data_IF_048817107574
#
_entry.id   IF_048817107574
#
_cell.length_a   1.000
_cell.length_b   1.000
_cell.length_c   1.000
_cell.angle_alpha   90.00
_cell.angle_beta   90.00
_cell.angle_gamma   90.00
#
_symmetry.space_group_name_H-M   'P 1'
#
loop_
_entity.id
_entity.type
_entity.pdbx_description
1 polymer ?
#
# COMPACT_ATOMS: atom_id res chain seq x y z
N UNK A 1 14.19 5.43 -6.00
CA UNK A 1 15.77 4.09 -5.79
C UNK A 1 16.30 4.22 -4.97
N UNK A 2 16.93 3.01 -4.05
CA UNK A 2 17.93 2.96 -2.99
C UNK A 2 18.85 3.37 -3.50
N UNK A 3 19.65 4.35 -3.07
CA UNK A 3 20.82 4.71 -3.65
C UNK A 3 21.89 4.24 -2.66
N UNK A 4 21.78 2.84 -2.39
CA UNK A 4 22.66 2.26 -1.61
C UNK A 4 24.31 2.93 -1.35
N UNK A 5 24.81 3.24 -0.48
CA UNK A 5 26.50 3.92 -0.37
C UNK A 5 27.50 1.90 -0.63
N UNK A 6 26.47 0.99 -0.88
CA UNK A 6 27.09 -0.30 -1.49
C UNK A 6 27.96 -0.17 -2.25
N UNK A 7 28.12 0.60 -3.77
CA UNK A 7 28.23 0.49 -4.44
C UNK A 7 28.95 2.36 -4.83
N UNK A 8 30.15 1.94 -4.99
CA UNK A 8 30.60 3.64 -5.14
C UNK A 8 30.55 4.37 -6.39
N UNK A 9 29.53 4.09 -6.88
CA UNK A 9 28.50 4.95 -8.22
C UNK A 9 27.43 4.85 -7.49
N UNK A 10 27.18 6.34 -8.01
CA UNK A 10 25.71 6.82 -7.91
C UNK A 10 25.06 6.25 -9.17
N UNK A 11 24.02 4.94 -8.89
CA UNK A 11 23.05 4.24 -10.15
C UNK A 11 22.51 4.99 -10.43
N UNK A 12 21.76 6.13 -9.70
CA UNK A 12 20.71 7.05 -9.59
C UNK A 12 20.75 7.94 -10.96
N UNK A 13 22.15 8.39 -10.92
CA UNK A 13 22.87 9.27 -12.25
C UNK A 13 22.46 8.62 -13.73
N UNK A 14 22.69 7.16 -13.44
CA UNK A 14 22.77 6.03 -14.82
C UNK A 14 21.38 6.12 -14.83
N UNK A 15 20.71 5.44 -14.39
CA UNK A 15 19.10 5.01 -14.70
C UNK A 15 18.18 6.38 -14.71
N UNK A 16 18.73 7.46 -14.29
CA UNK A 16 17.46 8.51 -14.15
C UNK A 16 17.37 9.07 -15.78
N UNK A 17 18.21 9.18 -17.06
CA UNK A 17 17.68 9.15 -17.81
C UNK A 17 16.81 8.08 -18.87
N UNK A 18 17.31 6.77 -18.34
CA UNK A 18 16.38 5.93 -18.77
C UNK A 18 14.95 5.86 -18.63
N UNK A 19 14.93 5.97 -17.08
CA UNK A 19 13.80 6.24 -16.57
C UNK A 19 12.85 7.11 -17.44
N UNK A 20 12.86 8.32 -17.82
CA UNK A 20 12.48 9.32 -18.63
C UNK A 20 11.90 8.65 -20.44
N UNK A 21 13.17 7.38 -20.57
CA UNK A 21 12.67 7.14 -21.86
C UNK A 21 11.55 5.65 -21.38
N UNK A 22 12.17 5.36 -20.65
CA UNK A 22 11.03 3.88 -19.93
C UNK A 22 9.55 4.79 -19.69
N UNK A 23 9.32 5.63 -19.96
CA UNK A 23 8.07 6.73 -19.56
C UNK A 23 7.74 7.13 -18.16
N UNK A 24 8.59 7.12 -17.44
CA UNK A 24 8.56 7.61 -15.86
C UNK A 24 7.77 8.49 -15.60
N UNK A 25 6.93 9.57 -15.34
CA UNK A 25 6.49 10.84 -15.04
C UNK A 25 6.77 11.40 -13.88
N UNK A 26 7.44 10.45 -12.75
CA UNK A 26 7.84 10.56 -11.89
C UNK A 26 9.38 10.00 -10.85
N UNK A 27 9.96 10.99 -10.72
CA UNK A 27 10.93 9.72 -9.76
C UNK A 27 11.14 10.78 -8.13
N UNK A 28 10.55 9.76 -7.45
CA UNK A 28 10.77 9.97 -5.94
C UNK A 28 12.38 9.68 -5.54
N UNK A 29 12.71 10.00 -4.67
CA UNK A 29 13.98 9.83 -3.78
C UNK A 29 13.47 9.35 -2.38
N UNK A 30 13.85 8.24 -1.49
CA UNK A 30 13.49 8.14 -0.47
C UNK A 30 14.64 7.93 0.78
N UNK A 31 14.57 8.81 1.24
CA UNK A 31 15.67 9.09 2.47
C UNK A 31 15.70 8.44 3.72
N UNK A 32 14.21 8.27 3.70
CA UNK A 32 13.58 7.76 4.98
C UNK A 32 13.86 5.97 5.75
N UNK A 33 14.64 5.00 5.05
CA UNK A 33 14.67 4.19 5.13
C UNK A 33 15.18 3.83 6.21
N UNK A 34 14.23 2.34 7.43
CA UNK A 34 15.41 1.75 8.13
C UNK A 34 16.00 0.88 7.66
N UNK A 35 17.42 0.34 7.89
CA UNK A 35 18.55 -0.23 7.75
C UNK A 35 17.70 -1.44 9.04
N UNK A 36 18.48 -2.73 8.23
CA UNK A 36 18.16 -4.33 8.80
C UNK A 36 17.02 -4.94 8.79
N UNK A 37 15.84 -4.16 8.71
CA UNK A 37 14.34 -4.41 8.71
C UNK A 37 13.42 -4.03 7.41
N UNK A 38 14.28 -4.78 6.29
CA UNK A 38 13.97 -3.86 5.13
C UNK A 38 13.16 -4.81 4.44
N UNK A 39 11.63 -4.82 4.62
CA UNK A 39 10.53 -5.70 3.70
C UNK A 39 9.26 -4.65 3.09
N UNK A 40 9.20 -3.75 3.36
CA UNK A 40 7.93 -2.89 2.74
C UNK A 40 8.12 -2.75 1.75
N UNK A 41 8.82 -2.73 0.96
CA UNK A 41 9.46 -2.19 -0.69
C UNK A 41 10.35 -3.34 -1.37
N UNK A 42 10.37 -4.99 -1.23
CA UNK A 42 10.99 -5.81 -1.81
C UNK A 42 9.62 -6.32 -2.96
N UNK A 43 8.71 -6.08 -3.63
CA UNK A 43 7.89 -6.70 -4.50
C UNK A 43 9.16 -5.98 -5.18
N UNK A 44 9.91 -7.43 -5.93
CA UNK A 44 10.90 -7.59 -7.07
C UNK A 44 11.80 -6.20 -7.83
N UNK A 45 12.80 -6.48 -8.52
CA UNK A 45 13.55 -5.83 -8.97
C UNK A 45 13.43 -4.68 -10.01
N UNK A 46 12.25 -4.67 -10.13
CA UNK A 46 11.43 -3.71 -11.09
C UNK A 46 9.54 -3.18 -10.17
N UNK A 47 9.08 -3.30 -9.30
CA UNK A 47 8.19 -2.78 -8.50
C UNK A 47 8.02 -1.95 -7.75
N UNK A 48 9.85 -0.94 -7.59
CA UNK A 48 9.53 0.34 -6.89
C UNK A 48 10.42 1.28 -7.75
N UNK A 49 9.47 1.51 -8.63
CA UNK A 49 9.73 3.13 -9.32
C UNK A 49 8.18 3.22 -8.54
N UNK A 50 8.21 4.11 -7.71
CA UNK A 50 6.69 4.67 -7.95
C UNK A 50 6.26 5.24 -9.33
N UNK A 51 5.86 4.88 -9.89
CA UNK A 51 5.31 5.37 -11.72
C UNK A 51 4.21 5.66 -10.81
N UNK A 52 4.07 7.67 -10.75
CA UNK A 52 2.90 7.98 -10.37
C UNK A 52 2.49 8.30 -12.06
N UNK A 53 1.54 7.33 -12.59
CA UNK A 53 1.23 7.67 -13.70
C UNK A 53 0.19 9.36 -13.26
N UNK A 54 0.20 10.26 -13.66
CA UNK A 54 -0.36 11.65 -13.88
C UNK A 54 -0.96 11.43 -14.76
N UNK A 55 -2.27 10.56 -14.81
CA UNK A 55 -3.27 10.96 -16.25
C UNK A 55 -3.60 12.17 -16.42
N UNK A 56 -2.91 12.74 -17.58
CA UNK A 56 -2.99 14.08 -18.57
C UNK A 56 -3.41 13.74 -19.15
N UNK A 57 -4.84 14.29 -19.39
CA UNK A 57 -5.73 14.02 -20.46
C UNK A 57 -5.16 14.03 -22.12
N UNK A 58 -4.86 13.20 -21.91
CA UNK A 58 -4.74 12.48 -23.58
C UNK A 58 -5.89 11.50 -24.09
N UNK A 59 -6.64 11.78 -25.46
CA UNK A 59 -7.48 10.62 -25.79
C UNK A 59 -6.64 9.20 -26.57
N UNK A 60 -5.85 8.51 -25.78
CA UNK A 60 -5.38 7.11 -26.47
C UNK A 60 -5.19 6.42 -25.19
N UNK A 61 -5.88 5.14 -25.29
CA UNK A 61 -5.73 4.14 -24.33
C UNK A 61 -4.87 3.44 -24.49
N UNK A 62 -4.15 2.83 -23.83
CA UNK A 62 -2.69 1.75 -23.79
C UNK A 62 -3.09 0.62 -22.79
N UNK A 63 -2.86 -0.84 -23.35
CA UNK A 63 -3.12 -1.89 -22.63
C UNK A 63 -2.46 -1.96 -21.60
N UNK A 64 -3.33 -2.84 -20.29
CA UNK A 64 -2.51 -3.61 -19.85
C UNK A 64 -1.25 -3.12 -18.82
N UNK A 65 -1.43 -1.91 -18.00
CA UNK A 65 -0.33 -2.25 -16.54
C UNK A 65 -1.22 -1.47 -15.92
N UNK A 66 -2.29 -1.37 -15.49
CA UNK A 66 -3.14 -0.76 -14.33
C UNK A 66 -3.39 -1.96 -13.50
N UNK A 67 -3.37 -2.15 -12.06
CA UNK A 67 -3.77 -2.78 -10.87
C UNK A 67 -2.93 -4.09 -11.09
N UNK A 68 -1.48 -4.02 -10.13
CA UNK A 68 -1.00 -4.18 -9.25
C UNK A 68 -0.99 -4.08 -8.11
N UNK A 69 -1.37 -2.93 -7.65
CA UNK A 69 -1.80 -2.15 -6.27
C UNK A 69 -2.72 -0.83 -6.86
N UNK A 70 -4.18 -0.96 -6.00
CA UNK A 70 -4.93 -0.18 -6.32
C UNK A 70 -4.10 1.06 -6.36
N UNK A 71 -3.87 2.35 -7.63
CA UNK A 71 -3.13 3.11 -7.84
C UNK A 71 -2.99 4.12 -6.48
N UNK A 72 -2.01 3.99 -5.93
CA UNK A 72 -1.01 5.29 -5.53
C UNK A 72 -1.57 6.84 -5.88
N UNK A 73 -2.68 7.07 -6.30
CA UNK A 73 -3.46 8.52 -6.63
C UNK A 73 -2.70 9.40 -5.83
N UNK A 74 -1.82 10.22 -6.31
CA UNK A 74 -2.07 11.21 -5.87
C UNK A 74 -3.15 12.30 -6.63
N UNK A 75 -3.38 12.84 -5.45
CA UNK A 75 -4.29 14.10 -6.10
C UNK A 75 -3.73 15.17 -6.22
N UNK A 76 -3.34 15.51 -7.34
CA UNK A 76 -2.88 16.81 -7.50
C UNK A 76 -3.09 17.29 -8.94
N UNK A 77 -4.03 18.34 -9.46
CA UNK A 77 -4.34 18.55 -10.89
C UNK A 77 -3.00 20.25 -10.96
N UNK A 78 -1.96 20.08 -11.66
CA UNK A 78 -1.35 21.17 -12.26
C UNK A 78 -0.20 20.44 -13.21
N UNK A 79 -0.35 20.28 -14.28
CA UNK A 79 0.92 20.26 -14.97
C UNK A 79 1.88 21.67 -15.64
N UNK A 80 2.88 21.39 -14.46
CA UNK A 80 4.11 22.19 -14.69
C UNK A 80 4.73 22.46 -13.51
N UNK A 81 6.52 22.48 -13.89
CA UNK A 81 7.54 22.61 -13.06
C UNK A 81 7.75 21.36 -11.98
N UNK A 82 9.22 20.46 -12.14
CA UNK A 82 10.22 20.18 -11.82
C UNK A 82 11.01 20.46 -10.24
N UNK A 83 9.65 20.75 -9.62
CA UNK A 83 10.47 21.51 -8.22
C UNK A 83 10.04 20.09 -7.44
N UNK A 84 11.47 19.82 -6.23
CA UNK A 84 11.22 18.95 -5.24
C UNK A 84 9.97 18.87 -4.62
N UNK A 85 9.41 17.95 -4.31
CA UNK A 85 7.82 18.08 -3.54
C UNK A 85 7.76 17.14 -1.83
N UNK A 86 9.01 17.19 -1.39
CA UNK A 86 9.14 16.84 -0.30
C UNK A 86 7.90 16.06 0.31
N UNK A 87 8.30 15.38 1.34
CA UNK A 87 7.21 14.13 1.32
C UNK A 87 7.29 13.71 2.77
N UNK A 88 6.78 14.09 3.65
CA UNK A 88 7.01 14.07 5.22
C UNK A 88 6.20 12.66 5.89
N UNK A 89 6.74 12.04 6.53
CA UNK A 89 6.60 11.23 7.38
C UNK A 89 6.46 11.44 8.45
N UNK A 90 5.39 11.65 9.33
CA UNK A 90 4.99 11.84 10.61
C UNK A 90 5.85 11.04 11.43
N UNK A 91 6.88 9.92 11.61
CA UNK A 91 7.25 9.25 12.43
C UNK A 91 8.83 9.84 12.65
N UNK A 92 9.52 9.48 13.71
CA UNK A 92 11.11 9.17 13.61
C UNK A 92 11.05 7.76 13.15
N UNK A 93 12.25 7.78 12.83
CA UNK A 93 13.01 6.88 12.27
C UNK A 93 12.94 5.46 13.00
N UNK A 94 13.21 6.11 14.65
CA UNK A 94 13.04 5.38 15.89
C UNK A 94 11.87 4.71 16.54
N UNK A 95 10.75 5.97 16.07
CA UNK A 95 10.04 5.56 16.48
C UNK A 95 8.99 4.31 16.17
N UNK A 96 9.54 3.78 14.74
CA UNK A 96 9.08 2.37 13.80
C UNK A 96 7.65 2.63 14.04
N UNK A 97 7.14 1.51 14.00
CA UNK A 97 5.32 1.62 14.26
C UNK A 97 4.95 1.47 15.50
N UNK A 98 5.50 1.64 16.39
CA UNK A 98 4.92 1.89 17.95
C UNK A 98 4.30 3.04 18.09
N UNK A 99 3.85 4.17 17.09
CA UNK A 99 3.33 5.44 17.72
C UNK A 99 2.46 5.73 16.12
N UNK A 100 1.75 6.83 16.81
CA UNK A 100 0.67 7.34 15.72
C UNK A 100 2.11 8.36 15.28
N UNK A 101 1.87 8.57 13.89
CA UNK A 101 2.15 9.95 13.16
C UNK A 101 1.78 11.28 13.89
N UNK A 102 2.72 12.02 14.00
CA UNK A 102 2.68 13.30 14.32
C UNK A 102 2.23 14.53 13.55
N UNK A 103 1.10 14.28 13.39
CA UNK A 103 0.30 15.77 11.89
C UNK A 103 0.62 17.00 12.52
N UNK A 104 0.50 16.86 13.82
CA UNK A 104 1.17 18.35 14.16
C UNK A 104 2.42 19.01 13.76
N UNK A 105 3.52 18.12 14.21
CA UNK A 105 4.73 18.24 13.69
C UNK A 105 4.92 19.01 11.66
N UNK A 106 3.65 17.43 11.48
CA UNK A 106 3.57 18.24 9.50
C UNK A 106 3.50 19.43 9.90
N UNK A 107 2.38 19.54 10.11
CA UNK A 107 1.81 21.05 10.11
C UNK A 107 2.79 22.39 10.17
N UNK A 108 3.71 22.06 11.25
CA UNK A 108 4.93 23.36 11.58
C UNK A 108 5.65 23.05 10.60
N UNK A 109 5.51 21.41 10.07
CA UNK A 109 7.07 21.65 8.83
C UNK A 109 5.79 22.44 7.50
N UNK A 110 4.92 22.18 6.78
CA UNK A 110 4.13 23.09 6.15
C UNK A 110 4.19 24.55 5.86
N UNK A 111 3.58 24.80 7.51
CA UNK A 111 4.19 26.44 7.46
C UNK A 111 5.01 26.35 6.98
N UNK A 112 6.40 26.35 7.34
CA UNK A 112 7.80 26.38 7.10
C UNK A 112 8.36 26.37 5.66
N UNK A 113 8.07 25.23 5.10
CA UNK A 113 7.95 24.75 3.91
C UNK A 113 7.53 25.51 2.87
N UNK A 114 6.61 26.67 3.38
CA UNK A 114 5.42 27.49 2.15
C UNK A 114 6.83 28.77 1.64
N UNK A 115 6.44 28.97 0.29
CA UNK A 115 5.84 28.30 -0.44
C UNK A 115 5.60 27.01 -1.39
N UNK A 116 6.55 26.41 -0.64
CA UNK A 116 7.45 24.86 -1.21
C UNK A 116 5.70 23.36 -0.65
N UNK A 117 5.43 23.23 -1.95
CA UNK A 117 4.19 22.11 -1.34
C UNK A 117 5.03 20.63 -0.51
N UNK A 118 4.32 20.81 0.43
CA UNK A 118 4.71 19.34 0.99
C UNK A 118 3.94 18.71 1.08
N UNK A 119 3.89 16.99 0.81
CA UNK A 119 2.92 16.10 1.10
C UNK A 119 3.18 15.22 2.52
N UNK A 120 2.27 15.17 3.19
CA UNK A 120 2.15 14.58 4.30
C UNK A 120 1.98 13.21 4.25
N UNK A 121 2.44 12.32 5.39
CA UNK A 121 2.53 11.05 5.21
C UNK A 121 2.35 10.24 6.78
N UNK A 122 1.77 9.00 7.22
CA UNK A 122 1.47 8.76 8.34
C UNK A 122 -0.25 8.26 8.24
N UNK A 123 -0.15 6.93 8.92
CA UNK A 123 -1.85 6.70 9.63
C UNK A 123 -2.83 7.15 9.14
N UNK A 124 -2.87 7.29 7.77
CA UNK A 124 -4.06 7.37 6.79
C UNK A 124 -4.98 6.37 6.66
N UNK A 125 -6.06 5.73 7.49
CA UNK A 125 -6.40 4.59 7.25
C UNK A 125 -8.77 5.19 7.04
N UNK A 126 -8.84 5.86 7.03
CA UNK A 126 -10.26 6.88 6.93
C UNK A 126 -10.42 7.90 6.06
N UNK A 127 -11.52 8.15 5.14
CA UNK A 127 -11.91 9.83 4.49
C UNK A 127 -11.73 11.07 5.83
N UNK A 128 -12.08 10.78 7.26
CA UNK A 128 -11.81 11.33 7.85
C UNK A 128 -10.53 11.83 8.65
N UNK A 129 -9.64 10.83 8.61
CA UNK A 129 -8.08 10.85 8.59
C UNK A 129 -7.38 11.76 7.55
N UNK A 130 -8.20 11.35 6.27
CA UNK A 130 -7.82 12.12 5.35
C UNK A 130 -7.89 13.66 4.94
N UNK A 131 -8.92 14.10 5.96
CA UNK A 131 -9.66 15.50 5.84
C UNK A 131 -8.67 16.02 6.88
N UNK A 132 -8.96 15.19 7.84
CA UNK A 132 -8.00 16.31 9.24
C UNK A 132 -6.28 16.25 8.93
N UNK A 133 -6.30 15.39 8.17
CA UNK A 133 -4.57 15.82 7.37
C UNK A 133 -4.67 16.68 6.39
N UNK A 134 -5.49 16.76 5.24
CA UNK A 134 -5.22 17.93 4.56
C UNK A 134 -5.32 19.07 5.03
N UNK A 135 -6.20 19.49 6.77
CA UNK A 135 -6.01 20.70 7.26
C UNK A 135 -4.96 21.32 7.71
N UNK A 136 -4.54 20.33 8.06
CA UNK A 136 -2.42 21.01 8.27
C UNK A 136 -1.83 21.80 7.24
N UNK A 137 -2.28 22.34 5.97
CA UNK A 137 -1.48 23.25 5.20
C UNK A 137 -1.00 22.35 3.79
N UNK A 138 -0.48 20.67 3.97
CA UNK A 138 -0.22 20.03 3.19
C UNK A 138 -0.56 19.99 1.93
N UNK A 139 -0.06 20.23 0.78
CA UNK A 139 -0.26 20.13 -0.70
C UNK A 139 -0.95 18.86 -0.99
N UNK A 140 -0.57 17.74 -0.31
CA UNK A 140 -1.46 16.40 -0.21
C UNK A 140 -0.83 15.74 0.68
N UNK A 141 -1.83 14.49 0.69
CA UNK A 141 -1.48 13.23 1.57
C UNK A 141 -0.75 11.68 0.40
N UNK A 142 -0.33 11.21 1.56
CA UNK A 142 0.39 9.52 0.78
C UNK A 142 -0.25 8.71 1.60
N UNK A 143 -0.82 7.75 0.72
CA UNK A 143 -1.43 6.60 1.56
C UNK A 143 -0.56 5.44 1.32
N UNK A 144 -0.71 4.54 2.10
CA UNK A 144 0.63 3.34 2.15
C UNK A 144 -0.18 2.01 2.81
N UNK A 145 0.03 1.68 4.16
CA UNK A 145 -1.02 0.64 4.77
C UNK A 145 -2.05 0.56 4.79
N UNK A 146 -2.96 2.05 4.66
CA UNK A 146 -4.36 2.08 4.85
C UNK A 146 -4.42 1.32 3.38
N UNK A 147 -3.99 1.53 2.23
CA UNK A 147 -4.35 1.18 1.09
C UNK A 147 -4.15 -0.41 0.88
N UNK A 148 -3.25 -1.29 1.73
CA UNK A 148 -3.17 -2.34 1.56
C UNK A 148 -4.26 -3.29 2.43
N UNK A 149 -4.81 -2.52 3.69
CA UNK A 149 -5.70 -3.13 4.57
C UNK A 149 -7.17 -2.60 3.97
N UNK A 150 -7.38 -1.62 3.14
CA UNK A 150 -8.90 -1.19 3.00
C UNK A 150 -8.39 -0.98 1.29
N UNK A 151 -8.28 -1.15 0.24
CA UNK A 151 -7.63 -1.36 -1.32
C UNK A 151 -9.34 -0.17 -1.71
N UNK A 152 -10.20 0.06 -0.97
CA UNK A 152 -11.46 0.62 -1.30
C UNK A 152 -11.14 1.90 -0.90
N UNK A 153 -10.37 2.38 -0.28
CA UNK A 153 -10.13 3.46 0.68
C UNK A 153 -9.75 5.02 0.09
N UNK A 154 -9.00 4.68 -1.47
CA UNK A 154 -9.75 6.14 -1.99
C UNK A 154 -10.61 6.90 -2.35
N UNK A 155 -11.69 5.22 -3.04
CA UNK A 155 -13.36 5.76 -2.73
C UNK A 155 -14.16 5.75 -1.53
N UNK A 156 -13.45 5.86 -0.17
CA UNK A 156 -13.97 6.58 0.87
C UNK A 156 -14.02 8.01 0.82
N UNK A 157 -12.54 8.00 0.71
CA UNK A 157 -11.75 9.52 0.55
C UNK A 157 -12.57 10.32 -0.41
N UNK A 158 -13.15 10.01 -2.00
CA UNK A 158 -13.18 10.26 -3.02
C UNK A 158 -15.05 10.65 -2.94
N UNK A 159 -16.13 9.53 -1.95
CA UNK A 159 -17.29 9.85 -1.54
C UNK A 159 -17.66 10.51 -0.18
N UNK A 160 -16.42 10.90 0.68
CA UNK A 160 -16.75 11.42 1.67
C UNK A 160 -17.48 10.76 2.67
N UNK A 161 -17.32 8.74 2.45
CA UNK A 161 -18.11 8.06 3.66
C UNK A 161 -17.48 6.48 3.59
N UNK A 162 -17.73 6.13 4.96
CA UNK A 162 -17.08 5.07 4.83
C UNK A 162 -17.87 4.22 3.97
N UNK A 163 -16.82 2.83 3.61
CA UNK A 163 -17.45 1.48 3.27
C UNK A 163 -17.33 0.29 3.62
N UNK A 164 -18.74 -0.10 3.92
CA UNK A 164 -18.79 -1.84 4.51
C UNK A 164 -19.33 -2.55 3.96
N UNK A 165 -17.75 -3.23 2.73
CA UNK A 165 -18.01 -3.60 1.60
C UNK A 165 -18.50 -5.38 2.02
N UNK A 166 -19.35 -5.75 1.35
CA UNK A 166 -19.24 -7.88 1.80
C UNK A 166 -18.40 -8.49 1.35
N UNK A 167 -18.01 -9.56 2.10
CA UNK A 167 -17.40 -10.79 1.67
C UNK A 167 -17.42 -11.39 0.06
N UNK A 168 -17.73 -10.98 -0.39
CA UNK A 168 -18.31 -11.37 -1.78
C UNK A 168 -17.45 -10.35 -2.40
N UNK A 169 -17.35 -9.10 -2.00
CA UNK A 169 -17.16 -7.94 -3.23
C UNK A 169 -15.37 -7.49 -2.72
N UNK A 170 -15.41 -8.28 -1.43
CA UNK A 170 -13.68 -8.58 -1.21
C UNK A 170 -13.15 -9.43 -1.58
N UNK A 171 -13.86 -10.70 -1.67
CA UNK A 171 -13.11 -11.55 -2.38
C UNK A 171 -13.18 -11.38 -4.28
N UNK A 172 -14.07 -10.57 -4.40
CA UNK A 172 -14.04 -10.37 -5.85
C UNK A 172 -12.49 -9.40 -6.03
N UNK A 173 -12.29 -8.71 -5.04
CA UNK A 173 -10.75 -7.71 -5.21
C UNK A 173 -9.43 -8.61 -4.96
N UNK A 174 -9.77 -9.64 -4.35
CA UNK A 174 -8.46 -10.61 -4.49
C UNK A 174 -8.60 -11.31 -5.91
N UNK A 175 -9.88 -11.44 -6.62
CA UNK A 175 -9.70 -12.46 -7.20
C UNK A 175 -9.72 -11.76 -8.66
N UNK A 176 -9.71 -10.34 -8.86
CA UNK A 176 -8.99 -9.66 -9.72
C UNK A 176 -7.78 -9.50 -9.49
N UNK A 177 -6.96 -9.00 -8.24
CA UNK A 177 -5.30 -9.29 -7.95
C UNK A 177 -4.54 -10.36 -8.69
N UNK A 178 -5.73 -11.63 -8.23
CA UNK A 178 -5.15 -13.26 -8.68
C UNK A 178 -5.15 -12.91 -10.25
N UNK A 179 -6.14 -12.77 -10.89
CA UNK A 179 -6.44 -12.53 -12.42
C UNK A 179 -4.89 -11.43 -13.18
N UNK A 180 -4.67 -10.82 -12.52
CA UNK A 180 -3.61 -9.58 -13.41
C UNK A 180 -1.92 -10.02 -12.53
N UNK A 181 -2.04 -10.93 -11.94
CA UNK A 181 -1.15 -11.97 -11.59
C UNK A 181 -0.54 -12.88 -12.30
N UNK A 182 -1.56 -13.65 -12.61
CA UNK A 182 -1.77 -14.71 -13.74
C UNK A 182 -1.32 -13.88 -14.92
N UNK A 183 -2.17 -12.95 -14.91
CA UNK A 183 -1.62 -12.59 -16.68
C UNK A 183 -0.27 -11.60 -16.91
N UNK A 184 0.13 -11.15 -15.57
CA UNK A 184 1.72 -10.59 -15.62
C UNK A 184 2.65 -11.98 -15.67
N UNK A 185 2.59 -13.04 -14.83
CA UNK A 185 3.37 -13.73 -14.12
C UNK A 185 3.17 -15.17 -15.26
N UNK A 186 1.97 -15.18 -15.53
CA UNK A 186 2.12 -16.52 -16.66
C UNK A 186 0.87 -17.41 -15.69
N UNK A 187 0.03 -18.42 -16.59
CA UNK A 187 -0.01 -19.35 -15.43
C UNK A 187 0.07 -20.38 -15.76
N UNK A 188 1.64 -20.78 -15.64
CA UNK A 188 2.50 -21.76 -15.61
C UNK A 188 2.59 -22.31 -14.16
N UNK A 189 3.07 -23.11 -13.50
CA UNK A 189 3.21 -23.57 -12.20
C UNK A 189 4.13 -22.42 -11.31
N UNK A 190 5.14 -21.76 -12.44
CA UNK A 190 6.11 -20.75 -11.74
C UNK A 190 5.29 -19.28 -11.07
N UNK A 191 4.48 -19.02 -12.50
CA UNK A 191 3.50 -17.87 -12.25
C UNK A 191 2.68 -17.93 -11.51
N UNK A 192 1.75 -19.54 -11.17
CA UNK A 192 0.71 -19.22 -10.36
C UNK A 192 1.31 -19.45 -9.00
N UNK A 193 2.40 -19.97 -8.51
CA UNK A 193 3.12 -19.92 -7.67
C UNK A 193 3.64 -18.37 -7.06
N UNK A 194 4.00 -17.56 -8.14
CA UNK A 194 4.23 -16.56 -7.72
C UNK A 194 3.53 -15.51 -7.40
N UNK A 195 2.14 -15.74 -8.24
CA UNK A 195 1.13 -14.82 -7.64
C UNK A 195 0.12 -15.28 -6.19
N UNK A 196 0.63 -16.49 -6.13
CA UNK A 196 -0.11 -16.84 -4.71
C UNK A 196 0.85 -16.88 -3.59
N UNK A 197 2.04 -16.29 -3.49
CA UNK A 197 3.41 -16.04 -2.58
C UNK A 197 2.61 -14.48 -2.51
N UNK A 198 2.60 -13.55 -3.47
CA UNK A 198 1.86 -12.09 -3.30
C UNK A 198 0.41 -11.88 -2.71
N UNK A 199 -0.17 -13.05 -2.65
CA UNK A 199 -1.42 -13.16 -2.24
C UNK A 199 -1.36 -13.20 -1.19
N UNK A 200 -0.76 -14.45 -0.70
CA UNK A 200 -0.40 -14.60 1.11
C UNK A 200 0.50 -13.42 1.43
N UNK A 201 1.53 -12.76 1.30
CA UNK A 201 1.66 -12.06 2.38
C UNK A 201 1.06 -10.72 2.41
N UNK A 202 -0.40 -10.29 1.39
CA UNK A 202 -1.18 -9.14 1.36
C UNK A 202 -2.25 -9.68 2.21
N UNK A 203 -2.98 -10.84 2.17
CA UNK A 203 -3.42 -11.27 3.34
C UNK A 203 -3.61 -11.40 4.61
N UNK A 204 -2.00 -11.52 4.66
CA UNK A 204 -1.04 -10.72 6.37
C UNK A 204 -1.21 -9.45 6.45
N UNK A 205 -1.42 -9.04 5.78
CA UNK A 205 -1.91 -7.79 6.06
C UNK A 205 -3.79 -7.05 5.93
N UNK A 206 -4.06 -7.93 4.94
CA UNK A 206 -5.67 -7.89 4.84
C UNK A 206 -6.27 -8.02 6.33
N UNK A 207 -6.11 -9.48 6.40
CA UNK A 207 -6.50 -9.46 7.87
C UNK A 207 -6.87 -8.49 8.90
N UNK A 208 -5.73 -7.65 9.23
CA UNK A 208 -6.04 -6.69 10.28
C UNK A 208 -7.71 -5.97 9.79
N UNK A 209 -8.11 -5.95 8.50
CA UNK A 209 -9.37 -5.20 8.48
C UNK A 209 -10.55 -5.64 8.94
N UNK A 210 -11.44 -4.74 9.75
CA UNK A 210 -12.60 -5.15 10.74
C UNK A 210 -13.54 -4.46 9.97
N UNK A 211 -14.77 -5.03 9.84
CA UNK A 211 -16.05 -4.40 8.99
C UNK A 211 -16.27 -3.18 9.63
N UNK A 212 -16.66 -2.62 9.28
CA UNK A 212 -17.39 -1.17 9.76
C UNK A 212 -18.18 -1.52 10.55
N UNK A 213 -19.80 -2.24 10.09
CA UNK A 213 -20.72 -2.57 10.80
C UNK A 213 -20.14 -3.20 12.28
N UNK A 214 -19.31 -3.69 12.48
CA UNK A 214 -18.55 -4.67 13.87
C UNK A 214 -17.93 -3.68 14.36
N UNK A 215 -17.56 -2.26 14.11
CA UNK A 215 -16.63 -1.74 15.01
C UNK A 215 -17.73 -0.75 16.03
N UNK A 216 -17.15 -0.69 17.17
CA UNK A 216 -17.86 -0.19 18.12
C UNK A 216 -17.43 1.48 18.15
N UNK A 217 -16.31 1.84 17.61
CA UNK A 217 -15.71 3.17 17.33
C UNK A 217 -15.19 2.79 16.33
N UNK A 218 -15.56 3.76 14.75
CA UNK A 218 -15.30 3.69 13.65
C UNK A 218 -14.67 5.78 14.13
N UNK A 219 -13.18 5.54 13.22
CA UNK A 219 -12.82 4.27 12.45
C UNK A 219 -11.58 3.91 13.05
N UNK A 220 -11.37 3.39 12.71
CA UNK A 220 -10.47 1.95 13.16
C UNK A 220 -8.87 2.60 12.41
N UNK A 221 -8.06 2.03 13.97
CA UNK A 221 -6.95 2.87 14.01
C UNK A 221 -5.30 1.61 13.75
N UNK A 222 -4.56 1.99 13.07
CA UNK A 222 -4.18 0.95 12.73
C UNK A 222 -2.73 -0.13 13.62
N UNK A 223 -2.98 0.63 14.57
CA UNK A 223 -2.54 0.01 15.71
C UNK A 223 -3.38 -0.47 16.87
N UNK A 224 -4.46 -0.11 16.84
CA UNK A 224 -5.69 -1.14 17.46
C UNK A 224 -5.60 -2.45 17.25
N UNK A 225 -5.69 -3.41 18.47
CA UNK A 225 -5.42 -4.82 18.34
C UNK A 225 -7.17 -4.98 18.70
N UNK A 226 -7.99 -5.64 17.67
CA UNK A 226 -9.25 -5.79 17.90
C UNK A 226 -9.69 -7.29 18.43
N UNK A 227 -10.42 -7.48 19.58
CA UNK A 227 -10.28 -8.70 20.25
C UNK A 227 -11.01 -9.99 18.82
N UNK A 228 -10.66 -11.38 19.08
CA UNK A 228 -10.54 -12.36 18.50
C UNK A 228 -12.47 -12.10 18.36
N UNK A 229 -13.15 -12.04 16.95
CA UNK A 229 -14.59 -11.56 16.66
C UNK A 229 -14.81 -12.80 15.40
N UNK A 230 -15.85 -12.87 15.27
CA UNK A 230 -16.71 -14.32 14.47
C UNK A 230 -17.04 -12.67 13.20
N UNK A 231 -16.39 -12.97 11.47
CA UNK A 231 -17.42 -11.89 11.22
C UNK A 231 -18.42 -12.54 10.70
N UNK A 232 -19.38 -11.39 9.77
CA UNK A 232 -20.79 -11.42 9.38
C UNK A 232 -21.41 -12.91 8.96
N UNK A 233 -20.46 -13.33 8.12
CA UNK A 233 -20.20 -14.51 7.88
C UNK A 233 -19.08 -15.19 7.31
N UNK A 234 -19.20 -16.43 7.71
CA UNK A 234 -17.83 -17.56 7.19
C UNK A 234 -16.57 -16.79 6.48
N UNK A 235 -16.84 -16.44 5.24
CA UNK A 235 -16.03 -16.05 4.85
C UNK A 235 -15.15 -14.74 5.48
N UNK A 236 -15.93 -13.85 6.00
CA UNK A 236 -15.44 -12.70 6.42
C UNK A 236 -14.59 -13.21 7.66
N UNK A 237 -14.82 -14.30 8.48
CA UNK A 237 -14.10 -14.77 9.76
C UNK A 237 -12.90 -15.46 9.22
N UNK A 238 -13.01 -16.22 7.96
CA UNK A 238 -11.86 -16.70 7.15
C UNK A 238 -10.40 -15.44 6.60
N UNK A 239 -11.46 -14.41 6.13
CA UNK A 239 -9.91 -13.65 5.78
C UNK A 239 -9.63 -12.79 7.45
N UNK A 240 -10.80 -12.20 8.03
CA UNK A 240 -10.16 -12.17 9.17
C UNK A 240 -9.22 -12.51 10.42
N UNK A 241 -9.12 -13.71 10.18
CA UNK A 241 -8.18 -14.94 10.41
C UNK A 241 -6.58 -14.69 10.45
N UNK A 242 -5.88 -14.69 11.61
CA UNK A 242 -4.58 -14.72 11.79
C UNK A 242 -3.50 -16.06 11.41
N UNK A 243 -4.40 -16.67 11.18
CA UNK A 243 -3.67 -18.09 10.70
C UNK A 243 -3.01 -18.19 9.20
N UNK A 244 -1.78 -18.72 8.91
CA UNK A 244 -1.50 -18.44 7.29
C UNK A 244 -2.09 -20.06 7.20
N UNK A 245 -2.86 -21.17 7.81
CA UNK A 245 -3.81 -21.66 6.94
C UNK A 245 -4.93 -21.46 6.65
N UNK A 246 -5.52 -20.44 7.06
CA UNK A 246 -6.66 -19.68 6.30
C UNK A 246 -6.29 -19.01 5.07
N UNK A 247 -5.21 -18.31 5.36
CA UNK A 247 -5.03 -17.68 4.04
C UNK A 247 -4.42 -18.54 2.69
N UNK A 248 -4.09 -19.76 3.13
CA UNK A 248 -3.99 -20.73 1.95
C UNK A 248 -5.32 -21.03 1.66
N UNK A 249 -6.31 -21.29 2.67
CA UNK A 249 -7.26 -22.04 2.15
C UNK A 249 -7.92 -20.57 1.16
N UNK A 250 -7.81 -19.27 1.39
CA UNK A 250 -8.23 -18.64 0.54
C UNK A 250 -7.43 -18.06 -1.01
N UNK A 251 -6.35 -18.46 -0.38
CA UNK A 251 -5.28 -18.76 -1.79
C UNK A 251 -6.10 -20.24 -3.16
N UNK A 252 -6.18 -21.17 -1.88
CA UNK A 252 -6.71 -22.33 -2.97
C UNK A 252 -8.14 -22.09 -3.87
N UNK A 253 -8.82 -21.62 -2.94
CA UNK A 253 -10.43 -20.99 -3.77
C UNK A 253 -9.76 -20.02 -5.22
N UNK A 254 -8.91 -19.18 -5.05
CA UNK A 254 -8.54 -18.33 -5.92
C UNK A 254 -7.75 -19.08 -7.26
N UNK A 255 -6.76 -20.03 -6.68
CA UNK A 255 -5.48 -20.39 -7.75
C UNK A 255 -5.36 -21.93 -7.97
N UNK A 256 -6.14 -22.46 -7.10
CA UNK A 256 -6.00 -23.91 -7.64
C UNK A 256 -5.91 -24.53 -6.10
N UNK A 257 -5.15 -26.17 -5.60
CA UNK A 257 -4.58 -26.50 -4.49
C UNK A 257 -3.29 -26.04 -4.57
N UNK A 258 -2.50 -26.30 -3.10
CA UNK A 258 -1.18 -26.04 -3.29
C UNK A 258 -0.54 -27.05 -2.98
N UNK A 259 0.71 -27.62 -3.89
CA UNK A 259 1.04 -28.85 -3.48
C UNK A 259 1.14 -29.28 -2.20
N UNK A 260 1.49 -31.01 -2.11
CA UNK A 260 1.72 -31.69 -0.89
C UNK A 260 2.90 -30.74 -0.04
N UNK A 261 2.63 -30.31 1.38
CA UNK A 261 3.85 -30.12 2.45
C UNK A 261 3.59 -28.42 2.42
N UNK A 262 3.18 -27.79 1.27
CA UNK A 262 3.17 -26.49 1.07
C UNK A 262 3.01 -25.85 2.74
N UNK A 263 4.25 -25.03 2.67
CA UNK A 263 3.83 -24.19 4.12
C UNK A 263 4.45 -22.96 3.75
N UNK A 264 3.66 -21.65 4.20
CA UNK A 264 3.75 -20.78 3.90
C UNK A 264 3.86 -19.56 5.59
N UNK A 265 5.39 -19.06 5.41
CA UNK A 265 5.71 -18.24 6.26
C UNK A 265 5.87 -16.65 6.09
N UNK A 266 4.66 -15.87 6.97
CA UNK A 266 5.27 -14.40 6.33
C UNK A 266 6.14 -14.06 6.71
N UNK A 267 6.77 -13.22 5.47
CA UNK A 267 8.07 -12.30 5.64
C UNK A 267 7.82 -11.76 7.02
N UNK A 268 6.78 -11.14 7.60
CA UNK A 268 6.29 -9.94 8.58
C UNK A 268 5.56 -11.00 9.90
N UNK A 269 6.40 -11.70 10.38
CA UNK A 269 6.00 -12.39 11.66
C UNK A 269 6.45 -10.93 12.16
N UNK A 270 5.71 -9.98 12.34
CA UNK A 270 5.66 -8.43 13.25
C UNK A 270 5.70 -9.52 14.66
N UNK A 271 7.33 -8.85 14.82
CA UNK A 271 7.64 -9.11 16.20
C UNK A 271 6.80 -9.06 17.32
N UNK A 272 5.90 -9.84 17.44
CA UNK A 272 5.28 -10.23 18.69
C UNK A 272 5.96 -10.42 18.92
N UNK A 273 6.41 -9.98 20.29
CA UNK A 273 7.70 -10.39 21.83
C UNK A 273 7.16 -11.92 21.91
N UNK A 274 8.47 -12.18 22.14
CA UNK A 274 8.22 -12.98 23.26
C UNK A 274 7.92 -12.55 24.71
#
# INVERSE_FOLDING_TARGET
MRTGVQERVSLAHRLLPELRDWGVALVTVGVGQCGHTSGFLWLSRFLVLSLCLVSCCLSVPPPALHLLIPSACYLHLQPSLLLPHPQLHGRSREQRYTRLADWPYIEQCAKVASPMPLFGNGDILSFEDANCAMQTGVAGIMVARGALLKPWLFTEIKEQRHWDISSSERLDILRDFTHYGLEHWGSDTQGVERTRRFLLEWLSFLCRYVPVGLLERPPQRINERPPYYLGRDYLETLMASQQAADWIRISEMLLGPVPPGFVFLPKHKANAYK
#
